data_IF_239413024094
#
_entry.id   IF_239413024094
#
_cell.length_a   1.000
_cell.length_b   1.000
_cell.length_c   1.000
_cell.angle_alpha   90.00
_cell.angle_beta   90.00
_cell.angle_gamma   90.00
#
_symmetry.space_group_name_H-M   'P 1'
#
loop_
_entity.id
_entity.type
_entity.pdbx_description
1 polymer ?
#
# COMPACT_ATOMS: atom_id res chain seq x y z
N UNK A 1 9.97 -0.45 -47.49
CA UNK A 1 9.64 -1.29 -46.63
C UNK A 1 10.87 -1.58 -45.15
N UNK A 2 10.23 -0.85 -44.52
CA UNK A 2 11.77 -0.78 -43.35
C UNK A 2 11.03 -1.62 -42.14
N UNK A 3 11.82 -3.13 -42.21
CA UNK A 3 11.40 -3.44 -40.68
C UNK A 3 11.94 -2.68 -39.39
N UNK A 4 10.60 -3.11 -38.16
CA UNK A 4 11.10 -2.11 -37.25
C UNK A 4 12.39 -3.16 -36.67
N UNK A 5 13.09 -2.44 -35.37
CA UNK A 5 14.26 -3.17 -35.05
C UNK A 5 13.55 -3.94 -33.87
N UNK A 6 14.23 -5.21 -34.29
CA UNK A 6 14.05 -6.06 -33.12
C UNK A 6 13.89 -5.88 -31.65
N UNK A 7 12.68 -5.88 -31.02
CA UNK A 7 12.83 -5.95 -29.39
C UNK A 7 13.72 -7.00 -28.43
N UNK A 8 14.39 -7.24 -29.00
CA UNK A 8 15.11 -8.28 -28.31
C UNK A 8 16.51 -7.90 -27.08
N UNK A 9 17.22 -7.40 -27.87
CA UNK A 9 18.25 -6.09 -26.65
C UNK A 9 17.66 -5.87 -25.22
N UNK A 10 16.29 -4.74 -25.01
CA UNK A 10 16.15 -4.54 -24.01
C UNK A 10 15.89 -5.59 -22.62
N UNK A 11 15.34 -6.50 -23.07
CA UNK A 11 15.33 -7.82 -21.90
C UNK A 11 16.43 -8.22 -20.95
N UNK A 12 17.19 -7.65 -20.81
CA UNK A 12 18.35 -8.01 -20.33
C UNK A 12 19.00 -7.06 -19.83
N UNK A 13 19.34 -5.99 -20.18
CA UNK A 13 19.63 -4.81 -19.58
C UNK A 13 19.30 -4.52 -18.34
N UNK A 14 20.45 -3.87 -17.70
CA UNK A 14 20.01 -3.37 -16.26
C UNK A 14 18.71 -2.29 -15.63
N UNK A 15 18.17 -2.04 -14.60
CA UNK A 15 17.56 -1.23 -14.26
C UNK A 15 18.03 0.10 -14.65
N UNK A 16 17.04 0.90 -15.01
CA UNK A 16 17.17 2.39 -14.80
C UNK A 16 17.92 3.01 -13.73
N UNK A 17 19.11 3.45 -13.26
CA UNK A 17 19.61 4.08 -11.72
C UNK A 17 18.65 4.53 -10.70
N UNK A 18 17.90 5.31 -11.13
CA UNK A 18 16.45 5.56 -10.29
C UNK A 18 15.35 4.45 -9.76
N UNK A 19 15.61 3.45 -10.39
CA UNK A 19 14.86 2.33 -10.40
C UNK A 19 15.82 1.13 -9.29
N UNK A 20 17.11 1.40 -9.84
CA UNK A 20 17.88 0.28 -8.82
C UNK A 20 17.82 1.01 -7.61
N UNK A 21 17.76 2.19 -7.21
CA UNK A 21 17.96 3.00 -6.29
C UNK A 21 17.11 2.65 -5.30
N UNK A 22 15.53 2.49 -6.14
CA UNK A 22 14.37 2.16 -5.67
C UNK A 22 14.16 0.79 -5.24
N UNK A 23 15.06 -0.29 -5.79
CA UNK A 23 14.77 -1.49 -5.58
C UNK A 23 15.43 -2.01 -4.40
N UNK A 24 16.95 -1.05 -4.00
CA UNK A 24 17.68 -1.25 -2.84
C UNK A 24 17.27 -0.80 -1.82
N UNK A 25 16.39 0.01 -1.92
CA UNK A 25 15.90 0.48 -0.51
C UNK A 25 14.91 0.17 -0.16
N UNK A 26 13.92 -0.77 -1.08
CA UNK A 26 13.09 -1.62 -0.74
C UNK A 26 13.51 -3.07 -0.47
N UNK A 27 14.94 -3.65 -0.87
CA UNK A 27 15.55 -4.75 -0.10
C UNK A 27 16.11 -4.28 1.13
N UNK A 28 16.57 -3.08 1.84
CA UNK A 28 17.50 -2.54 2.45
C UNK A 28 16.63 -2.58 3.81
N UNK A 29 15.14 -2.53 3.55
CA UNK A 29 13.90 -3.00 4.76
C UNK A 29 13.27 -3.99 4.69
N UNK A 30 14.14 -4.86 4.50
CA UNK A 30 13.19 -6.32 3.68
C UNK A 30 12.15 -6.52 3.19
N UNK A 31 11.92 -5.46 2.03
CA UNK A 31 10.34 -6.06 1.38
C UNK A 31 10.63 -6.34 0.14
N UNK A 32 12.02 -7.13 -0.36
CA UNK A 32 11.97 -7.51 -1.81
C UNK A 32 12.83 -8.46 -1.43
N UNK A 33 13.45 -9.26 -0.61
CA UNK A 33 14.58 -9.60 -0.53
C UNK A 33 15.08 -11.03 -1.61
N UNK A 34 13.81 -11.34 -1.99
CA UNK A 34 13.93 -12.49 -3.05
C UNK A 34 13.84 -11.51 -4.55
N UNK A 35 14.04 -10.38 -4.88
CA UNK A 35 13.66 -9.86 -5.80
C UNK A 35 15.52 -9.71 -6.68
N UNK A 36 16.30 -10.69 -6.96
CA UNK A 36 17.44 -10.73 -7.46
C UNK A 36 17.53 -11.60 -8.72
N UNK A 37 18.49 -11.94 -9.65
CA UNK A 37 18.94 -12.39 -10.52
C UNK A 37 17.86 -12.82 -11.86
N UNK A 38 17.25 -14.19 -11.76
CA UNK A 38 16.16 -14.48 -12.64
C UNK A 38 14.88 -13.94 -12.43
N UNK A 39 14.90 -13.56 -11.03
CA UNK A 39 13.50 -13.24 -10.76
C UNK A 39 13.32 -11.63 -10.75
N UNK A 40 14.40 -10.83 -11.09
CA UNK A 40 14.14 -9.54 -11.61
C UNK A 40 14.34 -9.04 -12.65
N UNK A 41 15.11 -9.60 -13.58
CA UNK A 41 14.86 -9.88 -15.07
C UNK A 41 13.57 -10.76 -15.74
N UNK A 42 12.90 -11.37 -14.68
CA UNK A 42 11.22 -11.23 -15.26
C UNK A 42 10.77 -10.52 -15.04
N UNK A 43 10.73 -9.50 -13.88
CA UNK A 43 9.93 -8.67 -13.29
C UNK A 43 10.29 -7.43 -14.13
N UNK A 44 11.06 -7.28 -14.47
CA UNK A 44 12.18 -6.38 -15.28
C UNK A 44 11.37 -6.10 -17.02
N UNK A 45 11.23 -7.80 -17.09
CA UNK A 45 10.78 -7.67 -19.15
C UNK A 45 9.35 -7.46 -18.70
N UNK A 46 8.49 -7.47 -17.68
CA UNK A 46 6.76 -7.67 -17.57
C UNK A 46 6.66 -6.44 -17.55
N UNK A 47 7.45 -5.37 -16.61
CA UNK A 47 7.28 -3.89 -16.61
C UNK A 47 7.56 -3.36 -17.62
N UNK A 48 8.40 -3.59 -18.41
CA UNK A 48 9.07 -3.01 -19.81
C UNK A 48 7.77 -3.72 -20.98
N UNK A 49 7.39 -4.52 -20.50
CA UNK A 49 6.10 -5.14 -21.56
C UNK A 49 4.88 -4.21 -21.55
N UNK A 50 4.72 -3.43 -20.25
CA UNK A 50 3.40 -2.11 -20.16
C UNK A 50 3.79 -0.65 -20.81
N UNK A 51 5.15 -0.73 -21.50
CA UNK A 51 5.56 0.45 -22.17
C UNK A 51 5.81 1.90 -21.34
N UNK A 52 5.49 1.58 -20.10
CA UNK A 52 6.41 2.87 -19.20
C UNK A 52 7.62 3.07 -19.19
N UNK A 53 8.06 4.28 -19.37
CA UNK A 53 9.17 5.00 -18.92
C UNK A 53 9.71 4.51 -17.75
N UNK A 54 11.20 4.17 -17.88
CA UNK A 54 11.73 3.46 -17.21
C UNK A 54 12.55 4.57 -16.20
N UNK A 55 12.59 4.62 -14.71
CA UNK A 55 12.66 6.04 -13.74
C UNK A 55 11.36 6.44 -13.37
N UNK A 56 10.35 6.10 -13.60
CA UNK A 56 9.24 6.99 -13.57
C UNK A 56 8.29 6.12 -12.16
N UNK A 57 7.87 6.86 -11.32
CA UNK A 57 6.64 6.19 -10.61
C UNK A 57 6.14 4.98 -11.30
N UNK A 58 5.24 5.02 -12.29
CA UNK A 58 4.37 4.34 -13.03
C UNK A 58 5.18 2.83 -13.16
N UNK A 59 6.46 3.25 -13.85
CA UNK A 59 7.43 1.86 -14.18
C UNK A 59 7.83 1.25 -12.92
N UNK A 60 8.16 1.81 -11.56
CA UNK A 60 8.59 1.07 -10.57
C UNK A 60 7.08 -0.02 -9.88
N UNK A 61 5.98 0.94 -10.22
CA UNK A 61 4.58 0.08 -9.36
C UNK A 61 4.88 -0.95 -10.72
N UNK A 62 4.55 -0.86 -11.61
CA UNK A 62 4.18 -2.31 -12.97
C UNK A 62 5.58 -2.63 -12.18
N UNK A 63 6.74 -2.60 -11.90
CA UNK A 63 7.78 -3.93 -11.26
C UNK A 63 7.25 -4.73 -9.97
N UNK A 64 6.26 -3.31 -9.15
CA UNK A 64 6.61 -4.08 -8.17
C UNK A 64 5.37 -5.42 -8.16
N UNK A 65 4.23 -4.53 -9.28
CA UNK A 65 3.14 -5.69 -9.60
C UNK A 65 3.51 -6.96 -10.30
N UNK A 66 4.68 -6.47 -10.99
CA UNK A 66 5.08 -8.14 -11.61
C UNK A 66 5.61 -8.71 -10.71
N UNK A 67 6.15 -8.66 -9.83
CA UNK A 67 7.04 -9.03 -8.41
C UNK A 67 6.14 -9.77 -7.58
N UNK A 68 4.92 -9.07 -7.14
CA UNK A 68 3.32 -9.78 -6.28
C UNK A 68 3.03 -10.14 -6.62
N UNK A 69 2.14 -10.09 -8.06
CA UNK A 69 1.70 -10.75 -8.68
C UNK A 69 1.98 -12.42 -9.39
N UNK A 70 2.97 -12.32 -9.94
CA UNK A 70 3.38 -13.27 -10.41
C UNK A 70 3.80 -14.86 -9.35
N UNK A 71 3.16 -14.74 -8.44
CA UNK A 71 2.89 -15.79 -7.15
C UNK A 71 1.88 -16.95 -7.74
N UNK A 72 1.00 -16.45 -8.39
CA UNK A 72 0.08 -17.03 -8.88
C UNK A 72 0.32 -18.24 -10.04
N UNK A 73 0.97 -18.17 -11.11
CA UNK A 73 0.81 -18.24 -12.30
C UNK A 73 2.53 -18.69 -12.28
N UNK A 74 3.50 -19.20 -11.12
CA UNK A 74 4.67 -19.74 -12.05
C UNK A 74 5.44 -20.64 -10.54
N UNK A 75 4.56 -20.91 -9.30
CA UNK A 75 4.55 -22.20 -8.70
C UNK A 75 6.00 -21.79 -8.07
N UNK A 76 6.19 -20.36 -7.89
CA UNK A 76 7.32 -19.73 -7.11
C UNK A 76 6.79 -19.57 -5.57
N UNK A 77 6.85 -20.34 -4.35
CA UNK A 77 6.40 -20.15 -3.79
C UNK A 77 6.79 -18.78 -2.70
N UNK A 78 6.33 -17.82 -3.00
CA UNK A 78 6.71 -16.53 -1.82
C UNK A 78 6.52 -16.57 -0.49
N UNK A 79 7.37 -16.52 0.08
CA UNK A 79 7.65 -16.30 1.57
C UNK A 79 6.10 -15.50 1.48
N UNK A 80 5.30 -16.47 2.64
CA UNK A 80 3.77 -15.57 2.85
C UNK A 80 4.21 -14.05 3.72
N UNK A 81 5.34 -14.04 4.13
CA UNK A 81 5.87 -13.17 4.50
C UNK A 81 5.78 -11.69 3.98
N UNK A 82 6.17 -12.00 2.51
CA UNK A 82 6.40 -10.81 1.82
C UNK A 82 4.94 -10.58 1.19
N UNK A 83 4.07 -10.95 0.76
CA UNK A 83 2.29 -11.18 0.33
C UNK A 83 1.52 -10.58 1.50
N UNK A 84 2.18 -11.00 2.57
CA UNK A 84 1.65 -10.23 4.16
C UNK A 84 2.00 -9.02 4.60
N UNK A 85 3.05 -8.29 3.89
CA UNK A 85 3.78 -7.31 3.84
C UNK A 85 3.24 -5.89 2.86
N UNK A 86 2.60 -6.19 1.56
CA UNK A 86 2.19 -5.60 0.75
C UNK A 86 0.98 -5.19 0.50
N UNK A 87 0.04 -4.04 0.12
CA UNK A 87 -1.29 -4.05 -0.41
C UNK A 87 -1.66 -2.66 -1.76
N UNK A 88 -2.05 -2.92 -2.21
CA UNK A 88 -2.44 -2.23 -3.40
C UNK A 88 -3.85 -1.86 -3.40
N UNK A 89 -3.86 -0.57 -3.35
CA UNK A 89 -5.60 -0.36 -4.04
C UNK A 89 -5.60 0.20 -5.22
N UNK A 90 -6.36 -0.26 -6.18
CA UNK A 90 -6.67 0.51 -7.07
C UNK A 90 -7.81 1.22 -7.34
N UNK A 91 -7.61 2.77 -7.61
CA UNK A 91 -8.77 3.76 -7.69
C UNK A 91 -9.95 3.53 -8.50
N UNK A 92 -10.14 2.74 -9.93
CA UNK A 92 -10.80 1.95 -10.35
C UNK A 92 -11.46 0.72 -9.62
N UNK A 93 -11.09 -0.03 -8.62
CA UNK A 93 -11.77 -0.87 -7.93
C UNK A 93 -12.72 -1.08 -7.08
N UNK A 94 -13.66 -1.18 -7.47
CA UNK A 94 -14.89 -0.55 -6.34
C UNK A 94 -13.87 -1.59 -4.86
N UNK A 95 -14.37 -1.27 -4.11
CA UNK A 95 -13.62 -1.91 -2.94
C UNK A 95 -14.61 -1.77 -1.94
N UNK A 96 -15.25 -2.83 -0.94
CA UNK A 96 -15.84 -2.78 0.03
C UNK A 96 -15.06 -2.63 1.58
N UNK A 97 -16.02 -1.91 2.27
CA UNK A 97 -15.50 -1.57 3.59
C UNK A 97 -14.39 -2.82 4.44
N UNK A 98 -15.43 -3.80 4.16
CA UNK A 98 -15.14 -5.42 4.58
C UNK A 98 -14.14 -5.94 3.75
N UNK A 99 -14.03 -5.62 2.95
CA UNK A 99 -12.70 -6.32 2.04
C UNK A 99 -11.71 -5.70 2.13
N UNK A 100 -11.54 -4.34 2.31
CA UNK A 100 -10.43 -3.64 2.74
C UNK A 100 -9.80 -3.84 4.46
N UNK A 101 -10.67 -3.81 5.18
CA UNK A 101 -10.71 -4.03 6.53
C UNK A 101 -9.57 -5.57 6.37
N UNK A 102 -10.26 -6.61 5.87
CA UNK A 102 -9.42 -7.67 6.00
C UNK A 102 -7.90 -7.64 5.39
N UNK A 103 -7.75 -6.83 4.48
CA UNK A 103 -6.35 -6.57 4.04
C UNK A 103 -5.61 -5.83 4.89
N UNK A 104 -6.37 -4.97 5.61
CA UNK A 104 -5.16 -4.06 6.33
C UNK A 104 -5.44 -4.97 7.86
N UNK A 105 -6.06 -5.75 7.98
CA UNK A 105 -5.95 -6.85 9.08
C UNK A 105 -4.60 -7.82 8.85
N UNK A 106 -4.82 -8.31 7.98
CA UNK A 106 -3.96 -9.32 7.23
C UNK A 106 -2.16 -8.75 7.35
N UNK A 107 -2.28 -7.06 6.88
CA UNK A 107 -0.80 -6.60 6.98
C UNK A 107 -0.65 -6.55 8.39
N UNK A 108 -1.66 -6.14 9.14
CA UNK A 108 -1.48 -5.79 10.71
C UNK A 108 -1.72 -6.93 11.47
N UNK A 109 -1.56 -7.97 11.73
CA UNK A 109 -2.06 -9.07 12.12
C UNK A 109 -2.01 -9.02 13.77
N UNK A 110 -0.99 -8.29 14.38
CA UNK A 110 -0.97 -7.81 15.73
C UNK A 110 -2.19 -6.91 16.07
N UNK A 111 -2.77 -6.73 15.50
CA UNK A 111 -4.35 -5.68 15.93
C UNK A 111 -4.84 -6.65 15.64
N UNK A 112 -5.22 -7.85 14.69
CA UNK A 112 -6.11 -8.80 15.63
C UNK A 112 -7.42 -8.33 14.07
N UNK A 113 -8.82 -8.81 14.48
CA UNK A 113 -9.45 -8.70 13.64
C UNK A 113 -10.40 -6.90 13.98
N UNK A 114 -10.37 -6.36 12.61
CA UNK A 114 -10.82 -5.00 12.71
C UNK A 114 -11.97 -5.07 12.14
N UNK A 115 -13.09 -4.13 12.67
CA UNK A 115 -14.12 -4.13 12.36
C UNK A 115 -14.36 -2.38 12.19
N UNK A 116 -15.45 -1.85 11.07
CA UNK A 116 -15.68 -0.48 11.43
C UNK A 116 -17.18 -0.78 11.58
N UNK A 117 -17.80 0.34 12.62
CA UNK A 117 -18.90 0.49 13.32
C UNK A 117 -19.68 1.71 13.04
N UNK A 118 -20.56 1.81 13.35
CA UNK A 118 -20.98 3.47 13.67
C UNK A 118 -21.68 3.81 14.93
N UNK A 119 -21.17 4.59 15.69
CA UNK A 119 -21.44 4.58 16.97
C UNK A 119 -22.55 6.52 17.21
N UNK A 120 -23.33 6.03 17.93
CA UNK A 120 -24.33 7.21 17.52
C UNK A 120 -25.47 7.06 16.47
N UNK A 121 -26.13 8.29 16.14
CA UNK A 121 -27.30 8.20 15.08
C UNK A 121 -27.56 9.59 14.47
N UNK A 122 -28.05 9.77 13.66
CA UNK A 122 -27.84 10.55 12.57
C UNK A 122 -26.88 11.19 12.40
N UNK A 123 -27.23 12.98 12.63
CA UNK A 123 -25.60 13.94 12.50
C UNK A 123 -24.75 13.53 13.35
N UNK A 124 -25.02 13.37 14.67
CA UNK A 124 -24.18 13.13 15.63
C UNK A 124 -23.45 11.61 15.59
N UNK A 125 -23.73 11.02 14.97
CA UNK A 125 -22.97 9.42 14.15
C UNK A 125 -21.63 9.57 13.49
N UNK A 126 -20.48 8.89 14.35
CA UNK A 126 -19.17 8.64 14.24
C UNK A 126 -18.98 7.25 13.48
N UNK A 127 -18.21 7.63 12.58
CA UNK A 127 -17.37 6.01 12.55
C UNK A 127 -16.23 5.69 13.45
N UNK A 128 -15.88 4.33 13.62
CA UNK A 128 -15.16 4.01 14.76
C UNK A 128 -14.44 2.54 14.04
N UNK A 129 -13.13 2.54 13.92
CA UNK A 129 -12.39 1.11 13.88
C UNK A 129 -12.23 0.73 15.55
N UNK A 130 -12.58 -0.62 15.79
CA UNK A 130 -12.32 -1.32 16.65
C UNK A 130 -11.61 -2.23 16.14
N UNK A 131 -11.13 -3.01 17.61
CA UNK A 131 -9.86 -4.00 17.78
C UNK A 131 -9.96 -4.43 19.09
N UNK A 132 -10.98 -5.47 19.27
CA UNK A 132 -10.97 -6.29 20.28
C UNK A 132 -11.76 -4.51 21.29
N UNK A 133 -11.42 -4.68 22.13
CA UNK A 133 -11.89 -3.40 23.60
C UNK A 133 -11.31 -2.10 23.02
N UNK A 134 -10.09 -2.08 21.77
CA UNK A 134 -9.60 -1.09 21.72
C UNK A 134 -10.40 -0.17 20.43
N UNK A 135 -10.53 1.06 20.49
CA UNK A 135 -11.11 1.98 19.29
C UNK A 135 -10.89 3.44 19.07
N UNK A 136 -10.56 3.43 17.37
CA UNK A 136 -10.48 4.93 17.16
C UNK A 136 -10.86 5.51 16.47
N UNK A 137 -11.81 6.74 16.57
CA UNK A 137 -12.65 7.42 15.92
C UNK A 137 -12.07 7.76 14.53
N UNK A 138 -12.56 7.80 13.19
CA UNK A 138 -11.90 8.21 11.90
C UNK A 138 -12.53 9.49 12.25
N UNK A 139 -11.71 10.32 11.55
CA UNK A 139 -12.17 11.75 11.37
C UNK A 139 -12.90 11.55 9.65
N UNK A 140 -14.13 12.63 9.41
CA UNK A 140 -14.53 12.87 8.33
C UNK A 140 -13.52 13.34 7.37
N UNK A 141 -13.06 12.61 6.16
CA UNK A 141 -11.64 13.30 4.71
C UNK A 141 -13.01 13.71 3.98
N UNK A 142 -13.74 14.71 3.88
CA UNK A 142 -14.71 15.02 2.90
C UNK A 142 -13.87 15.43 1.71
N UNK A 143 -12.74 16.30 2.10
CA UNK A 143 -11.57 16.71 0.89
C UNK A 143 -10.78 15.83 0.57
N UNK A 144 -10.66 14.90 1.22
CA UNK A 144 -9.70 13.61 0.71
C UNK A 144 -10.51 12.89 -0.28
N UNK A 145 -11.65 12.76 -0.16
CA UNK A 145 -12.45 11.37 -0.80
C UNK A 145 -13.04 11.99 -2.16
N UNK A 146 -12.99 13.11 -2.46
CA UNK A 146 -13.34 13.94 -3.37
C UNK A 146 -11.95 13.68 -4.40
N UNK A 147 -11.28 13.64 -4.08
CA UNK A 147 -9.63 12.97 -4.78
C UNK A 147 -9.35 11.58 -5.03
N UNK A 148 -9.72 10.75 -3.52
CA UNK A 148 -9.18 9.51 -3.97
C UNK A 148 -10.60 8.44 -3.83
N UNK A 149 -11.79 8.75 -4.36
CA UNK A 149 -12.51 7.67 -4.16
C UNK A 149 -13.37 7.20 -2.68
N UNK A 150 -14.57 7.19 -2.51
CA UNK A 150 -15.23 6.41 -1.67
C UNK A 150 -14.86 5.11 -1.21
N UNK A 151 -14.90 4.48 -0.38
CA UNK A 151 -15.00 3.42 0.17
C UNK A 151 -16.42 3.23 0.51
N UNK A 152 -17.06 1.65 -0.28
CA UNK A 152 -18.84 2.01 0.19
C UNK A 152 -18.53 0.98 1.47
N UNK A 153 -19.42 2.28 2.04
CA UNK A 153 -19.90 1.17 3.54
C UNK A 153 -20.81 0.46 3.76
N UNK A 154 -21.66 0.76 2.53
CA UNK A 154 -23.34 0.41 2.44
C UNK A 154 -23.38 -1.24 2.95
N UNK A 155 -22.26 -1.90 3.28
CA UNK A 155 -22.28 -3.50 3.56
C UNK A 155 -22.45 -3.33 5.71
N UNK A 156 -21.75 -2.09 5.82
CA UNK A 156 -21.77 -2.14 7.48
C UNK A 156 -23.37 -1.88 8.15
N UNK A 157 -23.88 -2.90 9.48
CA UNK A 157 -24.83 -3.04 10.08
C UNK A 157 -25.35 -1.78 10.10
N UNK A 158 -26.84 -1.61 9.85
CA UNK A 158 -26.92 0.09 9.83
C UNK A 158 -27.00 1.05 9.24
N UNK A 159 -26.65 0.50 7.85
CA UNK A 159 -26.00 1.52 6.56
C UNK A 159 -27.49 2.16 5.74
N UNK A 160 -27.72 3.70 7.00
CA UNK A 160 -28.62 4.21 6.36
C UNK A 160 -27.55 5.32 5.47
N UNK A 161 -27.67 6.34 4.90
CA UNK A 161 -27.49 7.23 3.58
C UNK A 161 -25.50 7.92 4.24
N UNK A 162 -24.55 7.45 3.67
CA UNK A 162 -23.44 7.77 4.63
C UNK A 162 -23.61 9.24 5.05
N UNK A 163 -23.03 9.64 5.98
CA UNK A 163 -22.85 10.98 6.23
C UNK A 163 -21.73 11.36 6.82
N UNK A 164 -20.62 10.66 6.88
CA UNK A 164 -19.46 10.48 6.77
C UNK A 164 -18.85 9.35 5.98
N UNK A 165 -17.52 10.30 5.41
CA UNK A 165 -16.86 9.68 4.10
C UNK A 165 -15.44 9.41 5.01
N UNK A 166 -15.10 7.94 4.00
CA UNK A 166 -13.88 7.14 4.95
C UNK A 166 -13.13 6.78 3.51
N UNK A 167 -11.62 7.32 3.61
CA UNK A 167 -10.62 7.19 2.51
C UNK A 167 -9.87 5.49 2.94
N UNK A 168 -9.25 5.08 1.95
CA UNK A 168 -8.33 4.03 2.42
C UNK A 168 -7.39 4.47 3.32
N UNK A 169 -6.87 5.96 3.04
CA UNK A 169 -5.53 6.54 4.04
C UNK A 169 -6.27 6.64 5.20
N UNK A 170 -7.48 7.16 5.20
CA UNK A 170 -8.20 7.48 7.03
C UNK A 170 -8.16 6.15 7.84
N UNK A 171 -8.41 4.77 7.24
CA UNK A 171 -8.52 3.62 7.50
C UNK A 171 -7.07 3.34 7.88
N UNK A 172 -5.67 3.35 6.98
CA UNK A 172 -4.45 3.42 7.47
C UNK A 172 -4.43 3.65 8.40
N UNK A 173 -4.54 5.51 8.59
CA UNK A 173 -4.01 5.83 9.94
C UNK A 173 -5.07 5.43 11.18
N UNK A 174 -6.47 4.93 11.28
CA UNK A 174 -6.81 4.39 11.80
C UNK A 174 -6.08 3.12 12.72
N UNK A 175 -5.74 2.30 11.88
CA UNK A 175 -5.19 1.34 11.96
C UNK A 175 -3.27 1.29 12.48
N UNK A 176 -3.34 2.30 12.39
CA UNK A 176 -1.46 2.86 12.76
C UNK A 176 -1.65 3.23 14.23
N UNK A 177 -2.60 4.33 14.46
CA UNK A 177 -3.06 4.56 15.65
C UNK A 177 -3.07 3.31 17.09
N UNK A 178 -4.10 2.19 16.42
CA UNK A 178 -4.31 1.11 16.69
C UNK A 178 -2.71 -0.23 17.26
N UNK A 179 -1.87 -0.18 16.19
CA UNK A 179 -0.60 -0.54 16.37
C UNK A 179 -0.15 0.39 17.44
N UNK A 180 -0.02 1.60 17.07
CA UNK A 180 0.57 2.43 18.34
C UNK A 180 0.25 1.96 19.78
N UNK A 181 -0.86 2.22 19.77
CA UNK A 181 -1.80 1.98 21.40
C UNK A 181 -1.11 -0.04 22.03
N UNK A 182 -1.11 -0.37 20.92
CA UNK A 182 -0.46 -2.10 21.30
C UNK A 182 0.57 -2.06 21.84
N UNK A 183 1.86 -0.43 21.36
CA UNK A 183 2.77 -1.08 20.90
C UNK A 183 3.57 -1.59 20.30
N UNK A 184 2.79 -2.36 19.07
CA UNK A 184 3.42 -2.68 17.42
C UNK A 184 4.59 -1.73 17.12
N UNK A 185 5.69 -2.62 16.40
CA UNK A 185 6.52 -1.24 16.23
C UNK A 185 6.57 -1.58 14.19
N UNK A 186 5.68 -2.15 14.05
CA UNK A 186 5.17 -1.60 12.93
C UNK A 186 3.96 -0.74 12.35
N UNK A 187 4.22 -0.22 11.35
CA UNK A 187 3.43 0.88 10.86
C UNK A 187 2.86 0.28 9.49
N UNK A 188 2.10 0.93 8.83
CA UNK A 188 1.79 0.84 7.21
C UNK A 188 1.80 2.08 7.07
N UNK A 189 2.48 2.04 5.87
CA UNK A 189 3.33 2.81 5.15
C UNK A 189 2.81 3.11 3.90
N UNK A 190 2.34 4.17 2.92
CA UNK A 190 2.21 4.19 1.03
C UNK A 190 3.58 4.50 1.10
N UNK A 191 4.04 3.77 -0.39
CA UNK A 191 5.23 4.29 -0.73
C UNK A 191 4.68 4.98 -2.14
N UNK A 192 5.40 6.41 -2.43
CA UNK A 192 5.34 6.74 -3.55
C UNK A 192 4.67 6.44 -4.67
N UNK A 193 3.27 6.58 -5.00
CA UNK A 193 2.75 5.63 -6.28
C UNK A 193 2.02 6.66 -7.29
N UNK A 194 1.65 5.98 -7.97
CA UNK A 194 0.99 6.42 -9.17
C UNK A 194 -0.27 6.99 -9.16
N UNK A 195 -0.98 7.96 -9.98
CA UNK A 195 -2.14 8.41 -9.57
C UNK A 195 -3.51 7.81 -9.34
N UNK A 196 -3.05 6.25 -10.10
CA UNK A 196 -4.15 5.18 -10.02
C UNK A 196 -3.79 3.89 -9.12
N UNK A 197 -2.38 3.81 -8.06
CA UNK A 197 -2.66 3.00 -7.29
C UNK A 197 -1.74 3.66 -6.38
N UNK A 198 -2.68 3.33 -5.09
CA UNK A 198 -1.87 3.68 -3.55
C UNK A 198 -1.34 1.77 -3.12
N UNK A 199 -0.14 2.45 -2.99
CA UNK A 199 0.57 0.85 -2.19
C UNK A 199 0.92 1.25 -0.99
N UNK A 200 0.64 0.46 0.17
CA UNK A 200 0.73 0.51 1.33
C UNK A 200 1.71 -0.88 1.49
N UNK A 201 2.46 -0.64 2.71
CA UNK A 201 3.89 -1.61 3.31
C UNK A 201 3.72 -1.17 4.60
N UNK A 202 3.89 -2.57 5.16
CA UNK A 202 4.06 -3.11 6.48
C UNK A 202 5.17 -2.90 6.77
N UNK A 203 6.42 -1.76 7.79
CA UNK A 203 7.50 -2.12 7.89
C UNK A 203 7.67 -1.08 10.07
N UNK A 204 8.61 -1.91 10.27
CA UNK A 204 9.00 -1.43 11.48
C UNK A 204 9.24 0.05 11.30
N UNK A 205 8.88 1.14 12.81
CA UNK A 205 9.29 2.62 12.01
C UNK A 205 10.21 2.88 11.71
N UNK A 206 11.51 2.08 11.85
CA UNK A 206 12.81 2.26 12.06
C UNK A 206 13.15 2.33 10.36
N UNK A 207 12.54 1.37 9.73
CA UNK A 207 12.66 0.98 8.32
C UNK A 207 11.54 2.68 7.45
N UNK A 208 10.75 2.85 8.11
CA UNK A 208 9.79 3.53 7.26
C UNK A 208 10.18 4.61 7.14
N UNK A 209 10.96 5.34 8.31
CA UNK A 209 12.07 6.22 8.39
C UNK A 209 13.01 6.56 7.50
N UNK A 210 13.71 5.53 7.23
CA UNK A 210 14.46 5.35 5.87
C UNK A 210 14.08 5.14 4.78
N UNK A 211 13.08 4.81 4.82
CA UNK A 211 12.28 4.84 3.19
C UNK A 211 11.48 6.51 3.22
N UNK A 212 11.17 7.12 4.25
CA UNK A 212 10.70 8.40 3.96
C UNK A 212 12.46 9.64 3.75
N UNK A 213 13.50 9.38 4.24
CA UNK A 213 14.67 9.63 4.06
C UNK A 213 15.08 9.83 2.71
N UNK A 214 14.69 8.78 1.93
CA UNK A 214 15.36 8.03 1.29
C UNK A 214 14.07 8.72 -0.12
N UNK A 215 12.79 9.53 0.51
CA UNK A 215 12.19 9.93 -0.94
C UNK A 215 11.05 8.88 -1.43
N UNK A 216 10.69 7.58 -0.57
CA UNK A 216 10.40 6.84 -1.20
C UNK A 216 8.89 6.80 -0.85
N UNK A 217 8.24 7.55 -0.04
CA UNK A 217 7.29 7.36 1.01
C UNK A 217 6.24 8.61 0.35
N UNK A 218 5.21 8.98 0.16
CA UNK A 218 4.16 10.00 -0.03
C UNK A 218 4.53 11.44 0.83
N UNK A 219 4.40 12.34 0.50
CA UNK A 219 5.06 13.41 1.15
C UNK A 219 4.68 13.66 2.68
N UNK A 220 3.21 13.68 2.67
CA UNK A 220 2.33 14.20 4.09
C UNK A 220 2.95 12.68 4.76
N UNK A 221 2.78 11.49 4.45
CA UNK A 221 3.09 9.75 5.28
C UNK A 221 4.73 9.89 5.76
N UNK A 222 5.90 10.97 4.73
CA UNK A 222 6.59 11.34 5.05
C UNK A 222 6.93 11.89 6.47
N UNK A 223 6.10 12.62 6.32
CA UNK A 223 6.34 13.52 7.69
C UNK A 223 5.67 12.90 8.73
N UNK A 224 4.51 12.20 8.57
CA UNK A 224 3.91 11.29 10.25
C UNK A 224 5.09 10.76 10.20
N UNK A 225 5.74 10.21 9.96
CA UNK A 225 6.83 9.03 10.16
C UNK A 225 7.85 9.23 10.79
N UNK A 226 7.97 10.85 10.29
CA UNK A 226 9.48 11.70 10.44
C UNK A 226 9.27 12.01 12.30
N UNK A 227 7.88 12.55 11.96
CA UNK A 227 6.96 13.15 13.58
C UNK A 227 7.63 11.94 14.48
N UNK A 228 6.64 10.53 14.15
CA UNK A 228 6.54 9.84 15.12
C UNK A 228 8.23 9.39 15.36
N UNK A 229 9.27 9.32 14.38
CA UNK A 229 10.47 8.92 14.86
C UNK A 229 11.20 9.56 15.58
N UNK A 230 10.43 11.31 15.93
CA UNK A 230 11.72 12.10 16.93
C UNK A 230 11.13 12.12 18.68
N UNK A 231 10.47 11.10 18.48
CA UNK A 231 10.02 10.83 19.93
C UNK A 231 10.81 9.70 20.73
#
# INVERSE_FOLDING_TARGET
MSTPPSSTAAAGAPPHEKDAAFLDALRNVGLLPDLAGEELKRSLRVARGKGKREGSTQFRMDLLDAHYSAAGDAGIARSRRQVDRYFVHHESEPVTASTLLDRLAALAPEVGPIALERIGSGADSTLVLRAGDDFVALLDDFEESMDTGDIDIRDLEGGGSPTAMVTVRGLVRGVNVLLGRRNVRERLVPLRSDVMREVYVALPLTEAIDLARAGWLEEESAEDVMELGGW
#
